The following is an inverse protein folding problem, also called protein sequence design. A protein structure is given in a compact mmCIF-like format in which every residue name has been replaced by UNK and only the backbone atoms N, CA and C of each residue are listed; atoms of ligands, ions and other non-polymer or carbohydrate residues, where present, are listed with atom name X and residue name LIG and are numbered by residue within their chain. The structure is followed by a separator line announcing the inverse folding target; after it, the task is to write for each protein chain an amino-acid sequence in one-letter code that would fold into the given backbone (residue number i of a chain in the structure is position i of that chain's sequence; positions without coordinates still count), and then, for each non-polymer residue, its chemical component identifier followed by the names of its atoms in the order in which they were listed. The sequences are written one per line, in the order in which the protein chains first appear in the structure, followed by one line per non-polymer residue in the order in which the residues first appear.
data_IF_178627923667
#
_entry.id   IF_178627923667
#
_cell.length_a   1.000
_cell.length_b   1.000
_cell.length_c   1.000
_cell.angle_alpha   90.00
_cell.angle_beta   90.00
_cell.angle_gamma   90.00
#
_symmetry.space_group_name_H-M   'P 1'
#
loop_
_entity.id
_entity.type
_entity.pdbx_description
1 polymer ?
2 non-polymer ?
3 water ?
#
# COMPACT_ATOMS: atom_id res chain seq x y z
N UNK A 19 40.12 19.47 -13.25
CA UNK A 19 39.02 18.48 -12.97
C UNK A 19 39.08 18.03 -11.51
N UNK A 20 37.90 18.00 -10.87
CA UNK A 20 37.78 17.68 -9.42
C UNK A 20 36.67 16.66 -9.13
N UNK A 21 36.58 16.24 -7.87
CA UNK A 21 35.56 15.26 -7.46
C UNK A 21 34.28 15.97 -7.07
N UNK A 22 33.19 15.55 -7.71
CA UNK A 22 31.88 16.09 -7.41
C UNK A 22 31.00 14.94 -6.87
N UNK A 23 30.59 15.02 -5.59
CA UNK A 23 29.76 13.94 -5.02
C UNK A 23 28.37 13.80 -5.66
N UNK A 24 27.87 12.57 -5.72
CA UNK A 24 26.50 12.30 -6.19
C UNK A 24 25.59 12.37 -4.95
N UNK A 25 24.48 13.10 -5.05
CA UNK A 25 23.54 13.19 -3.92
C UNK A 25 22.31 12.33 -4.19
N UNK A 26 22.46 10.98 -4.13
CA UNK A 26 21.25 10.18 -4.26
C UNK A 26 20.66 10.16 -2.84
N UNK A 27 19.49 10.72 -2.74
CA UNK A 27 18.79 10.80 -1.49
C UNK A 27 17.84 9.60 -1.45
N UNK A 28 18.37 8.41 -1.16
CA UNK A 28 17.50 7.22 -1.09
C UNK A 28 16.42 7.38 -0.04
N UNK A 29 16.76 7.91 1.13
CA UNK A 29 15.77 8.09 2.22
C UNK A 29 14.67 9.10 1.90
N UNK A 30 15.05 10.29 1.39
CA UNK A 30 14.01 11.20 0.99
C UNK A 30 13.11 10.62 -0.11
N UNK A 31 13.67 9.90 -1.07
CA UNK A 31 12.84 9.32 -2.15
C UNK A 31 11.87 8.27 -1.59
N UNK A 32 12.35 7.43 -0.68
CA UNK A 32 11.49 6.43 -0.03
C UNK A 32 10.40 7.12 0.80
N UNK A 33 10.76 8.24 1.45
CA UNK A 33 9.78 8.99 2.20
C UNK A 33 8.73 9.63 1.26
N UNK A 34 9.18 10.18 0.14
CA UNK A 34 8.22 10.76 -0.80
C UNK A 34 7.29 9.69 -1.38
N UNK A 35 7.83 8.53 -1.70
CA UNK A 35 7.02 7.40 -2.19
C UNK A 35 5.97 7.02 -1.13
N UNK A 36 6.39 6.92 0.14
CA UNK A 36 5.46 6.66 1.26
C UNK A 36 4.37 7.74 1.32
N UNK A 37 4.75 9.00 1.11
CA UNK A 37 3.77 10.10 1.12
C UNK A 37 2.69 9.93 0.05
N UNK A 38 3.12 9.48 -1.15
CA UNK A 38 2.20 9.22 -2.26
C UNK A 38 1.25 8.08 -1.85
N UNK A 39 1.80 7.02 -1.29
CA UNK A 39 1.00 5.89 -0.81
C UNK A 39 -0.07 6.35 0.17
N UNK A 40 0.34 7.16 1.16
CA UNK A 40 -0.59 7.66 2.16
C UNK A 40 -1.65 8.55 1.52
N UNK A 41 -1.23 9.43 0.62
CA UNK A 41 -2.19 10.31 -0.07
C UNK A 41 -3.21 9.47 -0.84
N UNK A 42 -2.73 8.44 -1.53
CA UNK A 42 -3.59 7.53 -2.30
C UNK A 42 -4.59 6.84 -1.40
N UNK A 43 -4.13 6.39 -0.21
CA UNK A 43 -4.99 5.67 0.73
C UNK A 43 -6.10 6.60 1.24
N UNK A 44 -5.78 7.87 1.46
CA UNK A 44 -6.79 8.84 1.90
C UNK A 44 -7.87 9.00 0.85
N UNK A 45 -7.46 9.11 -0.41
CA UNK A 45 -8.41 9.22 -1.50
C UNK A 45 -9.32 7.99 -1.64
N UNK A 46 -8.77 6.80 -1.42
CA UNK A 46 -9.58 5.59 -1.51
C UNK A 46 -10.63 5.57 -0.41
N UNK A 47 -10.24 5.88 0.82
CA UNK A 47 -11.22 5.94 1.93
C UNK A 47 -12.35 6.92 1.59
N UNK A 48 -11.98 8.13 1.14
CA UNK A 48 -12.97 9.15 0.79
C UNK A 48 -13.86 8.70 -0.35
N UNK A 49 -13.27 8.04 -1.36
CA UNK A 49 -14.02 7.64 -2.54
C UNK A 49 -15.20 6.76 -2.20
N UNK A 50 -15.02 5.88 -1.21
CA UNK A 50 -16.05 4.90 -0.86
C UNK A 50 -17.24 5.51 -0.17
N UNK A 51 -17.12 6.79 0.22
CA UNK A 51 -18.25 7.49 0.82
C UNK A 51 -19.14 8.08 -0.28
N UNK A 52 -18.76 7.88 -1.55
CA UNK A 52 -19.53 8.37 -2.72
C UNK A 52 -19.97 7.20 -3.59
N UNK A 53 -21.23 7.21 -3.98
CA UNK A 53 -21.81 6.08 -4.66
C UNK A 53 -22.06 6.22 -6.15
N UNK A 54 -22.01 7.42 -6.67
CA UNK A 54 -22.35 7.60 -8.06
C UNK A 54 -21.12 7.57 -8.95
N UNK A 55 -21.32 7.09 -10.18
CA UNK A 55 -20.27 6.88 -11.16
C UNK A 55 -19.36 8.10 -11.42
N UNK A 56 -19.95 9.29 -11.49
CA UNK A 56 -19.16 10.51 -11.78
C UNK A 56 -18.15 10.79 -10.67
N UNK A 57 -18.62 10.66 -9.43
CA UNK A 57 -17.74 10.89 -8.28
C UNK A 57 -16.70 9.78 -8.17
N UNK A 58 -17.10 8.53 -8.39
CA UNK A 58 -16.17 7.41 -8.38
C UNK A 58 -15.11 7.58 -9.46
N UNK A 59 -15.48 8.09 -10.64
CA UNK A 59 -14.52 8.32 -11.75
C UNK A 59 -13.52 9.41 -11.36
N UNK A 60 -14.01 10.45 -10.70
CA UNK A 60 -13.15 11.53 -10.22
C UNK A 60 -12.10 11.02 -9.25
N UNK A 61 -12.51 10.21 -8.26
CA UNK A 61 -11.56 9.65 -7.30
C UNK A 61 -10.57 8.73 -7.99
N UNK A 62 -11.04 7.95 -8.94
CA UNK A 62 -10.15 7.06 -9.67
C UNK A 62 -9.10 7.86 -10.43
N UNK A 63 -9.52 8.94 -11.10
CA UNK A 63 -8.58 9.80 -11.81
C UNK A 63 -7.54 10.43 -10.84
N UNK A 64 -7.97 10.88 -9.67
CA UNK A 64 -7.05 11.41 -8.70
C UNK A 64 -6.07 10.34 -8.19
N UNK A 65 -6.56 9.14 -7.92
CA UNK A 65 -5.71 8.03 -7.49
C UNK A 65 -4.75 7.63 -8.58
N UNK A 66 -5.21 7.66 -9.83
CA UNK A 66 -4.36 7.32 -10.96
C UNK A 66 -3.20 8.30 -11.07
N UNK A 67 -3.46 9.57 -10.77
CA UNK A 67 -2.37 10.58 -10.75
C UNK A 67 -1.35 10.22 -9.68
N UNK A 68 -1.82 9.72 -8.53
CA UNK A 68 -0.90 9.28 -7.47
C UNK A 68 -0.13 8.04 -7.93
N UNK A 69 -0.80 7.12 -8.60
CA UNK A 69 -0.18 5.92 -9.15
C UNK A 69 0.96 6.27 -10.13
N UNK A 70 0.71 7.24 -11.02
CA UNK A 70 1.75 7.68 -11.97
C UNK A 70 2.93 8.29 -11.21
N UNK A 71 2.66 9.09 -10.19
CA UNK A 71 3.74 9.71 -9.40
C UNK A 71 4.52 8.63 -8.60
N UNK A 72 3.81 7.66 -8.02
CA UNK A 72 4.46 6.55 -7.32
C UNK A 72 5.36 5.72 -8.23
N UNK A 73 4.87 5.43 -9.43
CA UNK A 73 5.61 4.68 -10.43
C UNK A 73 6.88 5.46 -10.85
N UNK A 74 6.74 6.77 -11.05
CA UNK A 74 7.86 7.64 -11.40
C UNK A 74 8.95 7.56 -10.32
N UNK A 75 8.54 7.78 -9.08
CA UNK A 75 9.45 7.77 -7.94
C UNK A 75 10.12 6.43 -7.77
N UNK A 76 9.36 5.36 -7.98
CA UNK A 76 9.90 4.02 -7.83
C UNK A 76 11.00 3.80 -8.85
N UNK A 77 10.73 4.22 -10.09
CA UNK A 77 11.71 4.06 -11.16
C UNK A 77 12.93 4.94 -10.99
N UNK A 78 12.74 6.11 -10.38
CA UNK A 78 13.85 6.99 -10.03
C UNK A 78 14.75 6.27 -9.00
N UNK A 79 14.15 5.63 -7.99
CA UNK A 79 14.93 4.91 -7.01
C UNK A 79 15.73 3.81 -7.70
N UNK A 80 15.06 3.03 -8.55
CA UNK A 80 15.75 1.94 -9.24
C UNK A 80 16.92 2.46 -10.08
N UNK A 81 16.71 3.60 -10.75
CA UNK A 81 17.71 4.20 -11.64
C UNK A 81 18.89 4.74 -10.87
N UNK A 82 18.63 5.29 -9.67
CA UNK A 82 19.69 5.77 -8.79
C UNK A 82 20.46 4.57 -8.23
N UNK A 83 19.75 3.51 -7.91
CA UNK A 83 20.41 2.29 -7.45
C UNK A 83 21.35 1.72 -8.51
N UNK A 84 20.88 1.65 -9.76
CA UNK A 84 21.67 1.07 -10.87
C UNK A 84 22.93 1.86 -11.22
N UNK A 85 22.97 3.12 -10.81
CA UNK A 85 24.11 3.98 -11.15
C UNK A 85 24.99 4.41 -9.93
N UNK A 86 24.62 4.03 -8.72
CA UNK A 86 25.34 4.44 -7.51
C UNK A 86 25.93 3.21 -6.86
N UNK A 87 27.22 3.24 -6.54
CA UNK A 87 27.91 2.04 -5.99
C UNK A 87 27.70 1.96 -4.47
N UNK A 88 27.63 3.12 -3.80
CA UNK A 88 27.44 3.21 -2.35
C UNK A 88 25.98 3.47 -1.99
N UNK A 89 25.42 2.65 -1.11
CA UNK A 89 24.03 2.76 -0.65
C UNK A 89 24.03 2.69 0.88
N UNK A 90 23.05 3.30 1.57
CA UNK A 90 22.98 3.31 3.07
C UNK A 90 22.75 1.93 3.70
N UNK A 91 22.05 1.06 3.01
CA UNK A 91 21.95 -0.35 3.40
C UNK A 91 21.87 -1.12 2.09
N UNK A 92 21.82 -2.44 2.16
CA UNK A 92 21.91 -3.26 0.95
C UNK A 92 20.92 -2.87 -0.15
N UNK A 93 21.42 -2.82 -1.38
CA UNK A 93 20.63 -2.38 -2.53
C UNK A 93 19.37 -3.21 -2.78
N UNK A 94 19.41 -4.51 -2.48
CA UNK A 94 18.26 -5.37 -2.73
C UNK A 94 17.09 -4.93 -1.87
N UNK A 95 17.38 -4.59 -0.61
CA UNK A 95 16.36 -4.11 0.31
C UNK A 95 15.78 -2.77 -0.10
N UNK A 96 16.61 -1.85 -0.58
CA UNK A 96 16.11 -0.55 -1.08
C UNK A 96 15.20 -0.81 -2.29
N UNK A 97 15.67 -1.65 -3.22
CA UNK A 97 14.90 -1.99 -4.40
C UNK A 97 13.55 -2.59 -4.02
N UNK A 98 13.59 -3.56 -3.12
CA UNK A 98 12.39 -4.23 -2.65
C UNK A 98 11.42 -3.37 -1.87
N UNK A 99 11.93 -2.44 -1.05
CA UNK A 99 11.05 -1.51 -0.36
C UNK A 99 10.28 -0.66 -1.36
N UNK A 100 11.00 -0.14 -2.35
CA UNK A 100 10.43 0.71 -3.38
C UNK A 100 9.38 -0.06 -4.19
N UNK A 101 9.76 -1.25 -4.66
CA UNK A 101 8.86 -2.07 -5.47
C UNK A 101 7.60 -2.47 -4.71
N UNK A 102 7.77 -2.89 -3.45
CA UNK A 102 6.62 -3.31 -2.65
C UNK A 102 5.71 -2.13 -2.29
N UNK A 103 6.28 -0.95 -1.99
CA UNK A 103 5.45 0.23 -1.71
C UNK A 103 4.67 0.59 -2.98
N UNK A 104 5.33 0.48 -4.14
CA UNK A 104 4.66 0.79 -5.39
C UNK A 104 3.53 -0.22 -5.66
N UNK A 105 3.71 -1.47 -5.27
CA UNK A 105 2.66 -2.50 -5.43
C UNK A 105 1.42 -2.15 -4.61
N UNK A 106 1.59 -1.58 -3.41
CA UNK A 106 0.45 -1.16 -2.62
C UNK A 106 -0.30 -0.04 -3.37
N UNK A 107 0.44 0.95 -3.86
CA UNK A 107 -0.17 2.06 -4.59
C UNK A 107 -0.93 1.52 -5.79
N UNK A 108 -0.33 0.56 -6.48
CA UNK A 108 -1.00 -0.02 -7.64
C UNK A 108 -2.29 -0.78 -7.26
N UNK A 109 -2.29 -1.39 -6.08
CA UNK A 109 -3.46 -2.11 -5.57
C UNK A 109 -4.59 -1.16 -5.24
N UNK A 110 -4.21 -0.01 -4.68
CA UNK A 110 -5.19 1.03 -4.39
C UNK A 110 -5.79 1.52 -5.71
N UNK A 111 -4.93 1.74 -6.71
CA UNK A 111 -5.40 2.19 -8.02
C UNK A 111 -6.34 1.15 -8.70
N UNK A 112 -5.97 -0.13 -8.60
CA UNK A 112 -6.77 -1.22 -9.17
C UNK A 112 -8.14 -1.33 -8.48
N UNK A 113 -8.15 -1.13 -7.17
CA UNK A 113 -9.38 -1.14 -6.36
C UNK A 113 -10.32 -0.03 -6.83
N UNK A 114 -9.80 1.18 -7.00
CA UNK A 114 -10.58 2.33 -7.48
C UNK A 114 -11.10 2.07 -8.91
N UNK A 115 -10.27 1.46 -9.72
CA UNK A 115 -10.58 1.12 -11.12
C UNK A 115 -11.75 0.17 -11.19
N UNK A 116 -11.69 -0.83 -10.33
CA UNK A 116 -12.72 -1.86 -10.30
C UNK A 116 -14.06 -1.31 -9.84
N UNK A 117 -14.00 -0.41 -8.88
CA UNK A 117 -15.23 0.23 -8.38
C UNK A 117 -15.89 0.99 -9.54
N UNK A 118 -15.09 1.67 -10.37
CA UNK A 118 -15.62 2.39 -11.54
C UNK A 118 -16.19 1.45 -12.62
N UNK A 119 -15.44 0.43 -13.01
CA UNK A 119 -15.92 -0.42 -14.09
C UNK A 119 -17.07 -1.37 -13.70
N UNK A 120 -17.06 -1.88 -12.47
CA UNK A 120 -18.12 -2.76 -12.01
C UNK A 120 -19.35 -2.01 -11.56
N UNK A 121 -19.18 -0.78 -11.08
CA UNK A 121 -20.29 0.03 -10.61
C UNK A 121 -21.17 -0.74 -9.61
N UNK A 122 -20.58 -1.13 -8.48
CA UNK A 122 -21.39 -1.82 -7.49
C UNK A 122 -22.36 -0.88 -6.78
N UNK A 123 -23.27 -1.48 -6.03
CA UNK A 123 -24.11 -0.74 -5.12
C UNK A 123 -23.19 -0.08 -4.07
N UNK A 124 -23.72 0.86 -3.27
CA UNK A 124 -22.91 1.54 -2.23
C UNK A 124 -22.09 0.54 -1.46
N UNK A 125 -20.80 0.81 -1.32
CA UNK A 125 -19.86 -0.11 -0.67
C UNK A 125 -20.23 -0.34 0.79
N UNK A 126 -20.28 -1.61 1.22
CA UNK A 126 -20.64 -1.99 2.57
C UNK A 126 -19.57 -1.57 3.54
N UNK A 127 -19.87 -1.71 4.82
CA UNK A 127 -18.95 -1.37 5.89
C UNK A 127 -17.67 -2.20 5.82
N UNK A 128 -17.76 -3.44 5.33
CA UNK A 128 -16.57 -4.27 5.21
C UNK A 128 -15.55 -3.73 4.16
N UNK A 129 -16.05 -3.24 3.02
CA UNK A 129 -15.17 -2.63 2.01
C UNK A 129 -14.52 -1.38 2.57
N UNK A 130 -15.36 -0.58 3.24
CA UNK A 130 -14.90 0.65 3.86
C UNK A 130 -13.86 0.33 4.93
N UNK A 131 -14.06 -0.74 5.70
CA UNK A 131 -13.06 -1.09 6.69
C UNK A 131 -11.75 -1.50 6.07
N UNK A 132 -11.78 -2.23 4.96
CA UNK A 132 -10.54 -2.58 4.27
C UNK A 132 -9.81 -1.30 3.82
N UNK A 133 -10.56 -0.29 3.39
CA UNK A 133 -9.91 0.97 3.01
C UNK A 133 -9.27 1.65 4.22
N UNK A 134 -9.94 1.61 5.38
CA UNK A 134 -9.40 2.22 6.58
C UNK A 134 -8.14 1.46 7.06
N UNK A 135 -8.13 0.15 6.91
CA UNK A 135 -6.96 -0.65 7.29
C UNK A 135 -5.76 -0.38 6.35
N UNK A 136 -6.04 -0.26 5.04
CA UNK A 136 -4.98 0.14 4.09
C UNK A 136 -4.37 1.51 4.51
N UNK A 137 -5.21 2.45 4.89
CA UNK A 137 -4.70 3.76 5.33
C UNK A 137 -3.89 3.62 6.63
N UNK A 138 -4.33 2.77 7.54
CA UNK A 138 -3.59 2.58 8.80
C UNK A 138 -2.20 1.95 8.50
N UNK A 139 -2.17 1.04 7.53
CA UNK A 139 -0.91 0.44 7.10
C UNK A 139 -0.01 1.51 6.48
N UNK A 140 -0.59 2.39 5.66
CA UNK A 140 0.15 3.48 5.00
C UNK A 140 0.76 4.39 6.04
N UNK A 141 0.01 4.70 7.09
CA UNK A 141 0.52 5.55 8.19
C UNK A 141 1.71 4.86 8.87
N UNK A 142 1.59 3.56 9.13
CA UNK A 142 2.67 2.80 9.74
C UNK A 142 3.90 2.73 8.86
N UNK A 143 3.67 2.57 7.55
CA UNK A 143 4.77 2.58 6.59
C UNK A 143 5.50 3.94 6.60
N UNK A 144 4.75 5.04 6.66
CA UNK A 144 5.34 6.39 6.68
C UNK A 144 6.21 6.62 7.92
N UNK A 145 5.76 6.12 9.05
CA UNK A 145 6.50 6.22 10.29
C UNK A 145 7.74 5.34 10.24
N UNK A 146 7.63 4.16 9.62
CA UNK A 146 8.75 3.28 9.41
C UNK A 146 9.83 3.92 8.56
N UNK A 147 9.45 4.65 7.53
CA UNK A 147 10.41 5.33 6.67
C UNK A 147 11.21 6.39 7.47
N UNK A 148 10.60 7.01 8.46
CA UNK A 148 11.29 7.94 9.36
C UNK A 148 12.34 7.21 10.23
N UNK A 149 12.29 5.88 10.31
CA UNK A 149 13.25 5.12 11.10
C UNK A 149 14.47 4.57 10.32
N UNK A 150 14.49 4.74 8.99
CA UNK A 150 15.57 4.15 8.19
C UNK A 150 16.97 4.65 8.54
N UNK A 151 17.06 5.92 8.95
CA UNK A 151 18.36 6.50 9.35
C UNK A 151 18.78 6.00 10.72
N UNK A 152 17.84 5.62 11.59
CA UNK A 152 18.25 5.22 12.95
C UNK A 152 18.00 3.79 13.45
N UNK A 153 17.38 2.93 12.65
CA UNK A 153 17.11 1.56 13.12
C UNK A 153 18.38 0.81 13.52
N UNK A 154 19.53 1.11 12.89
CA UNK A 154 20.76 0.45 13.33
C UNK A 154 21.14 0.77 14.79
N UNK A 155 20.90 2.01 15.23
CA UNK A 155 21.13 2.39 16.63
C UNK A 155 20.01 1.81 17.52
N UNK A 156 18.77 2.10 17.15
CA UNK A 156 17.63 1.60 17.92
C UNK A 156 16.54 1.05 17.00
N UNK A 157 16.47 -0.28 16.86
CA UNK A 157 15.51 -0.90 15.97
C UNK A 157 14.11 -1.09 16.55
N UNK A 158 13.92 -0.83 17.85
CA UNK A 158 12.64 -1.07 18.51
C UNK A 158 11.46 -0.37 17.87
N UNK A 159 11.55 0.95 17.61
CA UNK A 159 10.40 1.59 16.99
C UNK A 159 9.99 0.94 15.65
N UNK A 160 10.99 0.62 14.84
CA UNK A 160 10.76 0.03 13.51
C UNK A 160 10.13 -1.34 13.68
N UNK A 161 10.72 -2.12 14.58
CA UNK A 161 10.23 -3.44 14.92
C UNK A 161 8.75 -3.37 15.25
N UNK A 162 8.38 -2.39 16.06
CA UNK A 162 6.99 -2.25 16.47
C UNK A 162 6.06 -1.87 15.34
N UNK A 163 6.54 -1.07 14.37
CA UNK A 163 5.74 -0.73 13.20
C UNK A 163 5.50 -1.99 12.35
N UNK A 164 6.51 -2.86 12.28
CA UNK A 164 6.39 -4.11 11.55
C UNK A 164 5.33 -5.02 12.21
N UNK A 165 5.37 -5.11 13.54
CA UNK A 165 4.36 -5.89 14.28
C UNK A 165 2.95 -5.35 14.01
N UNK A 166 2.80 -4.04 14.02
CA UNK A 166 1.51 -3.43 13.76
C UNK A 166 0.98 -3.78 12.33
N UNK A 167 1.83 -3.63 11.33
CA UNK A 167 1.48 -4.02 9.95
C UNK A 167 1.00 -5.48 9.90
N UNK A 168 1.73 -6.37 10.58
CA UNK A 168 1.35 -7.79 10.65
C UNK A 168 -0.07 -7.93 11.22
N UNK A 169 -0.34 -7.25 12.35
CA UNK A 169 -1.64 -7.28 13.02
C UNK A 169 -2.76 -6.71 12.16
N UNK A 170 -2.50 -5.61 11.46
CA UNK A 170 -3.51 -4.99 10.60
C UNK A 170 -3.88 -5.97 9.45
N UNK A 171 -2.87 -6.63 8.87
CA UNK A 171 -3.12 -7.60 7.81
C UNK A 171 -3.94 -8.79 8.33
N UNK A 172 -3.70 -9.26 9.57
CA UNK A 172 -4.54 -10.31 10.16
C UNK A 172 -6.00 -9.86 10.24
N UNK A 173 -6.22 -8.64 10.73
CA UNK A 173 -7.57 -8.09 10.78
C UNK A 173 -8.18 -7.96 9.38
N UNK A 174 -7.41 -7.45 8.42
CA UNK A 174 -7.91 -7.29 7.03
C UNK A 174 -8.32 -8.62 6.43
N UNK A 175 -7.48 -9.65 6.60
CA UNK A 175 -7.82 -10.93 6.04
C UNK A 175 -9.09 -11.49 6.68
N UNK A 176 -9.27 -11.29 7.97
CA UNK A 176 -10.50 -11.75 8.64
C UNK A 176 -11.72 -11.03 8.09
N UNK A 177 -11.61 -9.72 7.92
CA UNK A 177 -12.72 -8.90 7.36
C UNK A 177 -13.10 -9.49 6.00
N UNK A 178 -12.09 -9.68 5.18
CA UNK A 178 -12.31 -10.25 3.85
C UNK A 178 -12.94 -11.66 3.89
N UNK A 179 -12.38 -12.54 4.68
CA UNK A 179 -12.86 -13.92 4.78
C UNK A 179 -14.30 -14.03 5.23
N UNK A 180 -14.64 -13.28 6.26
CA UNK A 180 -16.00 -13.28 6.78
C UNK A 180 -16.95 -12.69 5.75
N UNK A 181 -16.55 -11.60 5.07
CA UNK A 181 -17.43 -10.99 4.05
C UNK A 181 -17.71 -11.97 2.91
N UNK A 182 -16.67 -12.58 2.36
CA UNK A 182 -16.86 -13.53 1.27
C UNK A 182 -17.73 -14.72 1.70
N UNK A 183 -17.45 -15.28 2.88
CA UNK A 183 -18.22 -16.41 3.39
C UNK A 183 -19.70 -16.06 3.37
N UNK A 184 -20.05 -14.94 3.99
CA UNK A 184 -21.45 -14.47 4.04
C UNK A 184 -22.03 -14.13 2.68
N UNK A 185 -21.21 -13.49 1.82
CA UNK A 185 -21.63 -13.10 0.46
C UNK A 185 -22.15 -14.34 -0.31
N UNK A 186 -21.37 -15.41 -0.24
CA UNK A 186 -21.75 -16.64 -0.92
C UNK A 186 -22.97 -17.34 -0.30
N UNK A 187 -23.21 -17.14 0.99
CA UNK A 187 -24.41 -17.68 1.62
C UNK A 187 -25.66 -16.88 1.31
N UNK A 188 -25.52 -15.57 1.14
CA UNK A 188 -26.67 -14.68 1.05
C UNK A 188 -27.05 -14.07 -0.29
N UNK A 189 -26.05 -13.74 -1.09
CA UNK A 189 -26.31 -13.00 -2.31
C UNK A 189 -26.77 -13.97 -3.38
N UNK A 190 -28.01 -13.80 -3.83
CA UNK A 190 -28.57 -14.66 -4.88
C UNK A 190 -28.39 -14.06 -6.29
N UNK A 191 -28.11 -12.76 -6.38
CA UNK A 191 -27.86 -12.09 -7.67
C UNK A 191 -26.36 -12.28 -8.01
N UNK A 192 -26.09 -13.22 -8.91
CA UNK A 192 -24.74 -13.57 -9.25
C UNK A 192 -23.93 -12.44 -9.85
N UNK A 193 -24.58 -11.58 -10.61
CA UNK A 193 -23.88 -10.46 -11.20
C UNK A 193 -23.43 -9.48 -10.08
N UNK A 194 -24.28 -9.14 -9.11
CA UNK A 194 -23.81 -8.25 -8.01
C UNK A 194 -22.70 -8.93 -7.19
N UNK A 195 -22.80 -10.24 -6.98
CA UNK A 195 -21.78 -10.98 -6.25
C UNK A 195 -20.40 -10.86 -6.90
N UNK A 196 -20.38 -11.01 -8.22
CA UNK A 196 -19.13 -10.92 -8.97
C UNK A 196 -18.50 -9.55 -8.78
N UNK A 197 -19.30 -8.49 -8.93
CA UNK A 197 -18.78 -7.12 -8.79
C UNK A 197 -18.04 -6.91 -7.48
N UNK A 198 -18.73 -7.22 -6.38
CA UNK A 198 -18.15 -6.93 -5.08
C UNK A 198 -17.05 -7.91 -4.71
N UNK A 199 -17.13 -9.16 -5.14
CA UNK A 199 -16.06 -10.14 -4.93
C UNK A 199 -14.72 -9.65 -5.54
N UNK A 200 -14.75 -9.14 -6.76
CA UNK A 200 -13.56 -8.67 -7.44
C UNK A 200 -12.95 -7.42 -6.75
N UNK A 201 -13.80 -6.53 -6.25
CA UNK A 201 -13.33 -5.32 -5.59
C UNK A 201 -12.70 -5.72 -4.24
N UNK A 202 -13.42 -6.54 -3.49
CA UNK A 202 -12.96 -6.97 -2.19
C UNK A 202 -11.65 -7.76 -2.29
N UNK A 203 -11.54 -8.58 -3.33
CA UNK A 203 -10.30 -9.34 -3.55
C UNK A 203 -9.12 -8.39 -3.78
N UNK A 204 -9.32 -7.35 -4.58
CA UNK A 204 -8.25 -6.38 -4.82
C UNK A 204 -7.89 -5.67 -3.53
N UNK A 205 -8.90 -5.33 -2.74
CA UNK A 205 -8.63 -4.66 -1.45
C UNK A 205 -7.81 -5.56 -0.53
N UNK A 206 -8.15 -6.83 -0.42
CA UNK A 206 -7.37 -7.75 0.47
C UNK A 206 -5.95 -8.00 -0.07
N UNK A 207 -5.74 -8.05 -1.38
CA UNK A 207 -4.41 -8.17 -1.94
C UNK A 207 -3.57 -6.93 -1.56
N UNK A 208 -4.20 -5.74 -1.56
CA UNK A 208 -3.53 -4.48 -1.22
C UNK A 208 -3.06 -4.48 0.22
N UNK A 209 -3.94 -4.89 1.16
CA UNK A 209 -3.54 -4.99 2.55
C UNK A 209 -2.39 -6.01 2.74
N UNK A 210 -2.39 -7.08 1.93
CA UNK A 210 -1.32 -8.07 2.04
C UNK A 210 0.01 -7.49 1.50
N UNK A 211 -0.06 -6.77 0.38
CA UNK A 211 1.12 -6.10 -0.20
C UNK A 211 1.72 -5.15 0.82
N UNK A 212 0.89 -4.44 1.58
CA UNK A 212 1.41 -3.48 2.57
C UNK A 212 2.14 -4.23 3.71
N UNK A 213 1.63 -5.39 4.10
CA UNK A 213 2.28 -6.21 5.11
C UNK A 213 3.64 -6.70 4.58
N UNK A 214 3.75 -6.98 3.29
CA UNK A 214 5.06 -7.40 2.72
C UNK A 214 6.12 -6.30 2.91
N UNK A 215 5.71 -5.02 2.90
CA UNK A 215 6.66 -3.94 3.16
C UNK A 215 7.20 -4.15 4.60
N UNK A 216 6.30 -4.44 5.53
CA UNK A 216 6.70 -4.69 6.92
C UNK A 216 7.66 -5.87 7.03
N UNK A 217 7.43 -6.89 6.22
CA UNK A 217 8.24 -8.08 6.24
C UNK A 217 9.67 -7.74 5.76
N UNK A 218 9.78 -6.90 4.73
CA UNK A 218 11.10 -6.47 4.26
C UNK A 218 11.82 -5.69 5.35
N UNK A 219 11.11 -4.80 6.01
CA UNK A 219 11.70 -4.00 7.11
C UNK A 219 12.13 -4.84 8.30
N UNK A 220 11.31 -5.84 8.65
CA UNK A 220 11.61 -6.70 9.77
C UNK A 220 12.92 -7.42 9.52
N UNK A 221 13.08 -7.93 8.29
CA UNK A 221 14.26 -8.68 7.92
C UNK A 221 15.50 -7.82 7.70
N UNK A 222 15.29 -6.54 7.40
CA UNK A 222 16.35 -5.57 7.33
C UNK A 222 16.99 -5.47 8.73
N UNK A 223 16.14 -5.37 9.75
CA UNK A 223 16.61 -5.35 11.13
C UNK A 223 17.44 -6.61 11.41
N UNK A 224 16.91 -7.77 11.07
CA UNK A 224 17.64 -9.03 11.26
C UNK A 224 19.04 -9.01 10.56
N UNK A 225 19.08 -8.60 9.29
CA UNK A 225 20.33 -8.61 8.53
C UNK A 225 21.43 -7.76 9.20
N UNK A 226 21.03 -6.63 9.75
CA UNK A 226 21.97 -5.71 10.38
C UNK A 226 22.12 -5.94 11.89
N UNK A 227 21.50 -7.00 12.43
CA UNK A 227 21.61 -7.29 13.88
C UNK A 227 22.93 -7.95 14.29
#
# INVERSE_FOLDING_TARGET
MGSDKIHHHHHHMKNSFFSKFTPKEPKFFPLLKQLSDVLSASSVLLVESMEHDLPTERADYYKQIKDMEREGDRLTHLIFDELSTTFITPFDREDIHDLASCMDDVIDGINSSAKRIVIYNPRPISESGKELSRLIHEEAINIGKAMDELETFRKNPKPLRDYCTQLHDIENQADDVYELFITKLFEEEKDCIELIKIKEIMHELEKTTDAAEHVGKILKNLIVKYS
#
